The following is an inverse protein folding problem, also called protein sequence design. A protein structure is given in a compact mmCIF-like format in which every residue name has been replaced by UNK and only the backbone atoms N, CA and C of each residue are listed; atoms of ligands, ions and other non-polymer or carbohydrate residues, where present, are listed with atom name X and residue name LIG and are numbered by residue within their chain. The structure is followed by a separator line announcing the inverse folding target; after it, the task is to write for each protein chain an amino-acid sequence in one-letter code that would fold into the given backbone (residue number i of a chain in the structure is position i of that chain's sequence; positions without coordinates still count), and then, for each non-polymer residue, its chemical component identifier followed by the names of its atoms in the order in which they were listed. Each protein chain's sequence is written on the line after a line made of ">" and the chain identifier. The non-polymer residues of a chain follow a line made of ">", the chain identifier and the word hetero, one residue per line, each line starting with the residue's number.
data_IF_021152803856
#
_entry.id   IF_021152803856
#
_cell.length_a   1.000
_cell.length_b   1.000
_cell.length_c   1.000
_cell.angle_alpha   90.00
_cell.angle_beta   90.00
_cell.angle_gamma   90.00
#
_symmetry.space_group_name_H-M   'P 1'
#
loop_
_entity.id
_entity.type
_entity.pdbx_description
1 polymer ?
#
# COMPACT_ATOMS: atom_id res chain seq x y z
N UNK A 1 8.62 0.71 -0.09
CA UNK A 1 7.98 0.10 -0.56
C UNK A 1 7.69 -0.30 -2.29
N UNK A 2 7.29 -1.69 -2.81
CA UNK A 2 6.91 -2.51 -3.95
C UNK A 2 5.38 -2.16 -3.95
N UNK A 3 4.40 -1.91 -4.53
CA UNK A 3 3.12 -1.82 -4.32
C UNK A 3 2.81 -2.59 -6.01
N UNK A 4 1.93 -3.68 -5.86
CA UNK A 4 1.38 -4.11 -7.05
C UNK A 4 -0.12 -3.68 -7.36
N UNK A 5 -0.19 -3.10 -8.51
CA UNK A 5 -1.43 -2.30 -9.04
C UNK A 5 -2.28 -3.47 -9.90
N UNK A 6 -3.94 -3.91 -9.41
CA UNK A 6 -4.38 -4.80 -9.89
C UNK A 6 -5.79 -4.12 -10.53
N UNK A 7 -5.59 -2.41 -10.66
CA UNK A 7 -6.83 -1.74 -10.86
C UNK A 7 -6.53 -1.55 -12.55
N UNK A 8 -8.07 -1.66 -13.09
CA UNK A 8 -7.99 -1.39 -13.95
C UNK A 8 -7.75 0.06 -14.68
N UNK A 9 -8.41 0.91 -13.37
CA UNK A 9 -7.96 2.44 -13.46
C UNK A 9 -6.16 2.88 -13.58
N UNK A 10 -5.43 2.28 -13.04
CA UNK A 10 -4.16 2.72 -12.58
C UNK A 10 -3.15 1.84 -13.55
N UNK A 11 -3.80 1.06 -14.45
CA UNK A 11 -3.23 -0.73 -15.26
C UNK A 11 -2.32 -1.50 -13.96
N UNK A 12 -2.46 -2.89 -14.72
CA UNK A 12 -1.60 -3.74 -13.82
C UNK A 12 -0.15 -3.43 -14.28
N UNK A 13 0.58 -2.88 -12.81
CA UNK A 13 1.67 -2.56 -12.47
C UNK A 13 2.35 -2.42 -11.83
N UNK A 14 3.84 -2.27 -11.34
CA UNK A 14 4.02 -1.87 -10.23
C UNK A 14 4.55 -0.63 -9.82
N UNK A 15 4.18 -0.37 -8.61
CA UNK A 15 4.49 1.31 -8.02
C UNK A 15 5.24 1.11 -6.99
N UNK A 16 6.41 2.31 -6.65
CA UNK A 16 6.42 2.91 -4.88
C UNK A 16 5.55 3.15 -4.47
N UNK A 17 5.78 2.65 -3.04
CA UNK A 17 5.01 3.39 -1.95
C UNK A 17 5.72 3.60 -1.18
N UNK A 18 5.59 4.88 -0.38
CA UNK A 18 6.17 4.86 1.26
C UNK A 18 5.11 5.38 2.39
N UNK A 19 5.39 5.18 2.94
CA UNK A 19 5.20 5.28 4.42
C UNK A 19 5.13 7.10 5.19
N UNK A 20 3.94 7.52 5.38
CA UNK A 20 4.48 9.21 5.88
C UNK A 20 2.90 9.41 7.02
N UNK A 21 3.80 9.81 7.72
CA UNK A 21 3.41 9.73 9.26
C UNK A 21 2.55 10.96 9.11
N UNK A 22 1.01 10.77 9.17
CA UNK A 22 0.11 12.06 9.12
C UNK A 22 -1.00 11.33 10.63
N UNK A 23 -1.17 13.39 11.02
CA UNK A 23 -1.88 13.18 12.50
C UNK A 23 -1.62 12.35 13.16
N UNK A 24 -0.38 11.60 13.97
CA UNK A 24 -0.08 10.67 14.63
C UNK A 24 -0.05 8.74 13.94
N UNK A 25 -0.87 9.02 12.41
CA UNK A 25 -0.67 7.35 12.40
C UNK A 25 -0.36 7.56 10.83
N UNK A 26 0.27 6.24 10.64
CA UNK A 26 0.97 5.22 9.23
C UNK A 26 -0.02 5.54 8.06
N UNK A 27 0.15 6.88 6.87
CA UNK A 27 -0.65 6.75 6.15
C UNK A 27 -0.01 6.22 4.58
N UNK A 28 -0.27 5.02 3.67
CA UNK A 28 0.70 4.81 2.96
C UNK A 28 -0.04 5.75 1.65
N UNK A 29 1.60 6.42 1.10
CA UNK A 29 1.45 7.37 -0.06
C UNK A 29 2.10 5.98 -1.47
N UNK A 30 1.05 5.61 -2.42
CA UNK A 30 1.47 4.99 -3.34
C UNK A 30 1.80 6.23 -4.68
N UNK A 31 2.89 6.40 -5.33
CA UNK A 31 3.12 6.98 -6.68
C UNK A 31 2.53 6.76 -7.47
N UNK A 32 2.20 7.88 -8.33
CA UNK A 32 0.89 8.28 -9.30
C UNK A 32 -0.78 7.97 -8.66
N UNK A 33 -0.94 7.50 -7.41
CA UNK A 33 -2.25 7.56 -6.98
C UNK A 33 -2.20 8.57 -6.02
N UNK A 34 -1.48 9.35 -4.91
CA UNK A 34 -0.97 10.23 -3.71
C UNK A 34 -1.08 8.94 -2.50
N UNK A 35 -1.89 9.91 -1.47
CA UNK A 35 -2.77 8.95 -0.52
C UNK A 35 -3.56 7.82 -0.37
N UNK A 36 -3.03 6.86 0.22
CA UNK A 36 -4.38 6.01 0.17
C UNK A 36 -4.52 5.14 1.20
N UNK A 37 -6.27 5.41 2.15
CA UNK A 37 -6.42 4.77 3.34
C UNK A 37 -6.67 3.54 2.91
N UNK A 38 -6.41 2.67 4.13
CA UNK A 38 -6.50 0.87 3.57
C UNK A 38 -8.05 0.42 3.20
N UNK A 39 -9.38 1.18 3.43
CA UNK A 39 -10.46 1.46 2.35
C UNK A 39 -10.16 1.08 1.15
N UNK A 40 -9.40 2.16 0.44
CA UNK A 40 -8.99 2.46 -0.74
C UNK A 40 -8.09 1.86 -1.05
N UNK A 41 -6.80 1.01 -0.01
CA UNK A 41 -6.12 0.38 -0.38
C UNK A 41 -6.68 -1.40 -1.44
N UNK A 42 -7.73 -1.87 -0.42
CA UNK A 42 -8.90 -2.59 -0.66
C UNK A 42 -9.36 -2.59 -1.82
N UNK A 43 -10.16 -1.48 -2.34
CA UNK A 43 -11.10 -0.82 -3.03
C UNK A 43 -10.27 -0.74 -4.98
N UNK A 44 -9.02 0.10 -4.63
CA UNK A 44 -8.24 0.13 -5.88
C UNK A 44 -7.45 -1.60 -6.15
N UNK A 45 -7.63 -2.30 -5.68
CA UNK A 45 -6.70 -3.81 -5.68
C UNK A 45 -5.49 -3.84 -5.54
N UNK A 46 -5.19 -2.92 -4.81
CA UNK A 46 -3.54 -2.93 -4.22
C UNK A 46 -3.07 -3.94 -3.95
N UNK A 47 -1.83 -4.56 -3.54
CA UNK A 47 -1.31 -5.47 -2.71
C UNK A 47 0.04 -5.13 -2.37
N UNK A 48 0.79 -5.69 -1.62
CA UNK A 48 2.15 -5.37 -1.12
C UNK A 48 2.72 -6.32 -2.08
N UNK A 49 4.24 -6.06 -2.76
CA UNK A 49 4.75 -7.21 -3.74
C UNK A 49 6.09 -7.23 -2.42
N UNK A 50 7.05 -5.84 -2.15
CA UNK A 50 8.17 -6.41 -0.68
C UNK A 50 7.49 -5.33 -0.13
N UNK A 51 8.23 -5.21 1.09
CA UNK A 51 8.53 -3.98 1.99
C UNK A 51 9.26 -4.55 3.17
N UNK A 52 9.97 -3.82 3.88
CA UNK A 52 10.85 -3.98 5.08
C UNK A 52 9.85 -4.61 5.98
N UNK A 53 10.16 -5.77 7.17
CA UNK A 53 9.52 -5.74 8.53
C UNK A 53 8.99 -4.82 9.49
N UNK A 54 9.32 -3.95 9.42
CA UNK A 54 9.31 -2.30 9.71
C UNK A 54 8.14 -1.73 9.29
N UNK A 55 8.24 -1.55 7.86
CA UNK A 55 6.87 -0.66 7.32
C UNK A 55 5.94 -1.86 7.41
N UNK A 56 6.23 -3.31 6.82
CA UNK A 56 4.90 -3.85 7.52
C UNK A 56 4.14 -4.12 8.83
N UNK A 57 5.22 -4.04 9.52
CA UNK A 57 4.29 -3.69 10.97
C UNK A 57 3.66 -2.86 10.94
N UNK A 58 4.07 -1.19 10.35
CA UNK A 58 3.27 0.05 10.48
C UNK A 58 2.31 0.05 10.04
N UNK A 59 2.16 -0.83 8.86
CA UNK A 59 0.51 -0.97 7.45
C UNK A 59 -0.02 -1.68 8.65
N UNK A 60 0.62 -2.51 9.17
CA UNK A 60 -0.67 -3.65 9.63
C UNK A 60 -1.19 -2.61 11.40
N UNK A 61 -0.45 -2.19 11.74
CA UNK A 61 -1.10 -1.38 13.14
C UNK A 61 -1.67 -0.18 12.33
N UNK A 62 -1.32 0.32 11.12
CA UNK A 62 -2.70 1.36 10.33
C UNK A 62 -3.47 0.68 9.90
N UNK A 63 -4.02 -0.33 9.83
CA UNK A 63 -5.18 -1.21 9.23
C UNK A 63 -5.27 -1.74 7.68
N UNK A 64 -4.09 -1.47 7.53
CA UNK A 64 -4.06 -2.11 5.97
C UNK A 64 -4.00 -3.83 5.86
N UNK A 65 -4.49 -4.29 4.79
CA UNK A 65 -4.42 -5.23 4.79
C UNK A 65 -3.46 -6.18 4.09
N UNK A 66 -2.32 -6.50 4.60
CA UNK A 66 -0.90 -6.70 3.78
C UNK A 66 -0.96 -8.28 3.99
N UNK A 67 -1.24 -8.82 3.14
CA UNK A 67 -1.78 -10.32 2.34
C UNK A 67 -0.56 -10.12 1.56
N UNK A 68 0.89 -10.84 1.88
CA UNK A 68 1.87 -11.03 1.07
C UNK A 68 1.15 -11.96 0.07
N UNK A 69 0.82 -11.49 -1.14
CA UNK A 69 0.28 -12.35 -2.29
C UNK A 69 1.90 -13.08 -3.34
N UNK A 70 2.30 -13.90 -2.40
CA UNK A 70 2.99 -15.05 -3.26
C UNK A 70 2.32 -15.53 -4.59
N UNK A 71 2.48 -14.59 -5.72
CA UNK A 71 2.46 -15.71 -6.71
C UNK A 71 2.96 -16.13 -7.67
#
# INVERSE_FOLDING_TARGET
>A
MIIKSHSIRYGYKELQGRLEKHSGQAMLVVDEIGMVTPLEFIKQGLSIKLASPQEMAMLKQAGYNVKIREL
#
